data_IF_003327552483
#
_entry.id   IF_003327552483
#
_cell.length_a   1.000
_cell.length_b   1.000
_cell.length_c   1.000
_cell.angle_alpha   90.00
_cell.angle_beta   90.00
_cell.angle_gamma   90.00
#
_symmetry.space_group_name_H-M   'P 1'
#
loop_
_entity.id
_entity.type
_entity.pdbx_description
1 polymer ?
#
# COMPACT_ATOMS: atom_id res chain seq x y z
N UNK A 1 17.04 5.81 10.96
CA UNK A 1 17.51 6.87 10.59
C UNK A 1 18.94 7.03 10.31
N UNK A 2 19.36 7.16 11.40
CA UNK A 2 20.82 7.43 11.96
C UNK A 2 21.99 6.45 11.42
N UNK A 3 21.74 5.43 11.65
CA UNK A 3 22.45 4.33 11.07
C UNK A 3 22.41 4.07 10.01
N UNK A 4 21.51 4.30 9.22
CA UNK A 4 21.41 3.56 7.60
C UNK A 4 20.84 4.50 6.71
N UNK A 5 20.20 6.12 7.12
CA UNK A 5 19.57 7.05 6.29
C UNK A 5 20.48 7.46 5.26
N UNK A 6 21.65 7.07 5.08
CA UNK A 6 22.55 7.73 4.43
C UNK A 6 23.06 6.70 3.09
N UNK A 7 22.31 5.35 3.60
CA UNK A 7 22.81 4.63 2.27
C UNK A 7 21.90 4.23 1.70
N UNK A 8 20.18 4.01 2.48
CA UNK A 8 19.14 3.28 2.61
C UNK A 8 17.94 4.39 2.38
N UNK A 9 17.19 4.52 1.97
CA UNK A 9 15.57 5.01 2.19
C UNK A 9 15.16 4.80 3.34
N UNK A 10 14.67 5.57 4.47
CA UNK A 10 13.74 4.97 5.71
C UNK A 10 12.57 4.99 5.22
N UNK A 11 11.45 4.14 5.25
CA UNK A 11 9.99 3.82 4.80
C UNK A 11 9.31 4.12 6.50
N UNK A 12 8.63 4.91 6.81
CA UNK A 12 7.67 5.06 7.61
C UNK A 12 6.38 4.26 7.15
N UNK A 13 5.96 3.52 8.21
CA UNK A 13 4.64 2.37 7.50
C UNK A 13 3.46 2.98 8.92
N UNK A 14 2.11 3.11 8.42
CA UNK A 14 1.16 2.89 9.30
C UNK A 14 0.04 2.17 8.68
N UNK A 15 -1.14 2.02 9.38
CA UNK A 15 -2.55 1.74 9.35
C UNK A 15 -2.94 2.78 8.75
N UNK A 16 -3.80 2.21 7.49
CA UNK A 16 -4.71 3.27 6.90
C UNK A 16 -5.87 4.14 7.74
N UNK A 17 -6.31 4.89 7.49
CA UNK A 17 -7.84 5.83 8.67
C UNK A 17 -9.07 4.56 8.60
N UNK A 18 -9.44 4.09 7.58
CA UNK A 18 -10.28 2.89 7.26
C UNK A 18 -9.77 1.67 8.43
N UNK A 19 -8.85 1.01 8.27
CA UNK A 19 -8.43 0.04 8.89
C UNK A 19 -7.78 0.60 10.57
N UNK A 20 -7.99 1.54 10.64
CA UNK A 20 -7.87 2.07 11.98
C UNK A 20 -8.66 1.78 13.06
N UNK A 21 -9.92 2.61 11.80
CA UNK A 21 -11.55 3.15 12.86
C UNK A 21 -12.24 1.44 12.31
N UNK A 22 -11.89 0.57 12.06
CA UNK A 22 -12.29 -0.72 11.91
C UNK A 22 -11.64 -1.32 13.49
N UNK A 23 -10.53 -0.83 13.40
CA UNK A 23 -9.34 -1.56 14.92
C UNK A 23 -10.09 -0.80 16.20
N UNK A 24 -10.94 0.23 16.23
CA UNK A 24 -10.95 1.04 17.46
C UNK A 24 -12.76 0.73 17.65
N UNK A 25 -13.47 0.29 16.37
CA UNK A 25 -14.85 0.23 16.67
C UNK A 25 -14.88 -1.41 16.78
N UNK A 26 -14.42 -2.17 16.15
CA UNK A 26 -14.53 -3.95 16.58
C UNK A 26 -14.78 -3.92 14.83
N UNK A 27 -15.67 -5.32 14.77
CA UNK A 27 -16.19 -5.66 13.33
C UNK A 27 -17.63 -5.00 13.38
N UNK A 28 -18.41 -4.71 14.52
CA UNK A 28 -19.39 -3.98 13.83
C UNK A 28 -18.86 -2.24 13.19
N UNK A 29 -18.12 -2.04 12.66
CA UNK A 29 -17.26 -1.23 11.99
C UNK A 29 -18.30 -1.20 10.77
N UNK A 30 -18.20 -2.30 10.12
CA UNK A 30 -18.58 -2.79 9.05
C UNK A 30 -19.99 -2.55 8.65
N UNK A 31 -21.13 -2.30 9.73
CA UNK A 31 -22.30 -2.40 10.48
C UNK A 31 -22.42 -0.90 10.34
N UNK A 32 -21.92 -0.12 11.02
CA UNK A 32 -21.55 1.27 11.45
C UNK A 32 -21.65 2.14 10.25
N UNK A 33 -21.10 2.11 9.44
CA UNK A 33 -20.51 2.92 8.01
C UNK A 33 -22.34 2.78 7.71
N UNK A 34 -23.11 1.92 7.28
CA UNK A 34 -24.37 1.51 7.00
C UNK A 34 -25.48 1.88 7.31
N UNK A 35 -25.35 1.81 9.12
CA UNK A 35 -26.92 2.20 9.49
C UNK A 35 -26.38 3.41 11.19
N UNK A 36 -24.92 4.14 11.10
CA UNK A 36 -25.13 4.99 11.86
C UNK A 36 -23.93 6.20 10.74
N UNK A 37 -24.15 6.55 9.92
CA UNK A 37 -23.38 7.51 8.83
C UNK A 37 -22.65 8.70 9.85
N UNK A 38 -22.72 9.34 10.78
CA UNK A 38 -22.72 10.25 11.71
C UNK A 38 -21.13 9.64 12.46
N UNK A 39 -21.51 8.27 13.07
CA UNK A 39 -20.61 7.56 13.62
C UNK A 39 -19.16 7.31 12.69
N UNK A 40 -19.72 7.06 11.45
CA UNK A 40 -18.61 6.44 10.80
C UNK A 40 -17.83 7.70 10.18
N UNK A 41 -18.77 8.81 10.02
CA UNK A 41 -17.85 10.48 9.82
C UNK A 41 -16.80 10.73 10.76
N UNK A 42 -17.32 10.02 11.78
CA UNK A 42 -16.62 10.90 13.11
C UNK A 42 -15.19 10.21 13.26
N UNK A 43 -15.46 8.92 12.97
CA UNK A 43 -14.17 7.51 13.34
C UNK A 43 -12.95 8.11 11.79
N UNK A 44 -13.64 8.51 11.07
CA UNK A 44 -12.77 8.99 9.90
C UNK A 44 -11.80 10.25 10.19
N UNK A 45 -12.72 10.89 10.67
CA UNK A 45 -11.80 12.17 11.12
C UNK A 45 -11.23 11.81 11.89
N UNK A 46 -11.65 11.59 12.93
CA UNK A 46 -10.55 10.56 14.28
C UNK A 46 -9.32 10.59 13.52
N UNK A 47 -9.40 8.90 13.20
CA UNK A 47 -8.29 8.31 12.59
C UNK A 47 -7.47 8.79 11.96
N UNK A 48 -7.74 10.38 10.71
CA UNK A 48 -7.26 10.60 9.86
C UNK A 48 -6.36 11.62 10.44
N UNK A 49 -6.80 12.25 11.02
CA UNK A 49 -6.16 13.06 12.21
C UNK A 49 -4.97 12.48 12.81
N UNK A 50 -5.11 10.89 13.84
CA UNK A 50 -4.05 10.95 14.34
C UNK A 50 -3.36 10.17 13.38
N UNK A 51 -3.97 9.79 12.32
CA UNK A 51 -2.55 9.50 11.27
C UNK A 51 -1.70 10.36 10.99
N UNK A 52 -2.20 11.30 10.34
CA UNK A 52 -1.29 12.92 9.81
C UNK A 52 -0.72 13.01 10.93
N UNK A 53 -0.65 13.25 12.43
CA UNK A 53 0.10 13.52 13.67
C UNK A 53 1.15 12.69 14.10
N UNK A 54 0.68 10.90 13.51
CA UNK A 54 1.58 10.07 13.68
C UNK A 54 2.88 9.92 13.00
N UNK A 55 2.20 10.35 11.25
CA UNK A 55 2.91 10.66 10.00
C UNK A 55 4.01 11.62 10.25
N UNK A 56 3.59 12.72 10.58
CA UNK A 56 4.22 13.96 10.91
C UNK A 56 5.61 13.43 12.02
N UNK A 57 5.23 12.71 13.18
CA UNK A 57 6.22 12.45 14.21
C UNK A 57 7.42 11.53 13.36
N UNK A 58 6.96 10.27 12.50
CA UNK A 58 7.74 9.71 11.80
C UNK A 58 8.54 10.54 10.95
N UNK A 59 8.32 11.29 9.96
CA UNK A 59 9.27 12.24 9.10
C UNK A 59 9.86 13.29 10.08
N UNK A 60 9.78 13.45 10.84
CA UNK A 60 10.61 14.16 11.63
C UNK A 60 12.13 13.38 12.53
N UNK A 61 11.46 12.19 12.57
CA UNK A 61 12.32 11.13 12.88
C UNK A 61 13.39 10.66 12.02
N UNK A 62 12.94 11.18 10.68
CA UNK A 62 14.10 10.66 9.98
C UNK A 62 13.23 9.54 8.68
N UNK A 63 11.81 9.56 8.64
CA UNK A 63 11.16 8.85 7.42
C UNK A 63 11.38 9.95 5.81
N UNK A 64 11.55 8.90 4.77
CA UNK A 64 11.78 9.17 3.89
C UNK A 64 11.04 9.18 2.92
N UNK A 65 9.84 8.38 3.21
CA UNK A 65 8.87 8.23 2.65
C UNK A 65 8.06 7.64 3.59
N UNK A 66 6.12 7.54 3.18
CA UNK A 66 5.23 7.08 4.19
C UNK A 66 4.45 6.08 3.14
N UNK A 67 4.47 4.65 3.73
CA UNK A 67 2.99 3.32 3.27
C UNK A 67 2.07 3.56 4.16
N UNK A 68 0.76 4.28 3.31
CA UNK A 68 -0.34 3.95 4.08
C UNK A 68 -0.81 2.66 3.78
N UNK A 69 -1.19 1.73 4.80
CA UNK A 69 -1.39 -0.13 4.75
C UNK A 69 -3.06 0.42 5.19
N UNK A 70 -3.90 0.36 4.16
CA UNK A 70 -5.43 -0.05 4.91
C UNK A 70 -6.03 -1.08 4.20
N UNK A 71 -5.71 -2.60 4.81
CA UNK A 71 -6.19 -3.60 4.44
C UNK A 71 -7.80 -3.70 3.85
N UNK A 72 -8.69 -3.12 4.92
CA UNK A 72 -10.21 -3.41 4.80
C UNK A 72 -10.66 -1.91 4.26
N UNK A 73 -9.83 -1.07 3.82
CA UNK A 73 -10.62 -0.30 2.85
C UNK A 73 -10.38 -0.86 1.23
N UNK A 74 -11.33 -1.72 1.43
CA UNK A 74 -10.88 -2.46 0.09
C UNK A 74 -12.62 -2.36 -0.62
N UNK A 75 -12.41 -2.01 -1.92
CA UNK A 75 -13.07 -1.56 -2.54
C UNK A 75 -14.65 -2.66 -2.73
N UNK A 76 -14.01 -4.26 -2.47
CA UNK A 76 -14.58 -5.37 -2.69
C UNK A 76 -15.09 -5.18 -1.77
N UNK A 77 -14.92 -5.17 -0.37
CA UNK A 77 -15.38 -5.22 0.81
C UNK A 77 -17.04 -4.27 1.05
N UNK A 78 -16.54 -3.06 0.41
CA UNK A 78 -17.73 -1.90 0.96
C UNK A 78 -18.05 -1.49 0.09
N UNK A 79 -17.81 -1.62 -1.65
CA UNK A 79 -18.06 -1.37 -2.78
C UNK A 79 -17.62 0.00 -2.99
N UNK A 80 -18.11 0.66 -4.23
CA UNK A 80 -18.16 1.87 -4.70
C UNK A 80 -18.50 3.05 -3.96
N UNK A 81 -19.52 3.36 -3.72
CA UNK A 81 -20.39 4.10 -2.98
C UNK A 81 -19.71 4.49 -1.80
N UNK A 82 -19.20 3.02 -1.32
CA UNK A 82 -19.12 3.86 0.54
C UNK A 82 -17.41 3.87 0.30
N UNK A 83 -16.52 3.20 -0.64
CA UNK A 83 -15.14 3.78 -0.77
C UNK A 83 -14.91 5.21 -1.24
N UNK A 84 -15.68 5.51 -1.70
CA UNK A 84 -15.76 6.96 -2.75
C UNK A 84 -16.05 7.96 -1.55
N UNK A 85 -16.98 7.51 -0.83
CA UNK A 85 -17.29 8.02 0.87
C UNK A 85 -16.80 8.49 1.63
N UNK A 86 -16.32 6.92 2.08
CA UNK A 86 -15.72 6.77 3.47
C UNK A 86 -14.04 6.43 2.94
N UNK A 87 -13.58 6.46 2.11
CA UNK A 87 -12.25 6.24 1.84
C UNK A 87 -11.14 7.13 0.96
N UNK A 88 -12.13 7.89 0.02
CA UNK A 88 -10.94 8.22 -0.63
C UNK A 88 -10.73 10.02 -0.46
N UNK A 89 -12.10 10.36 1.02
CA UNK A 89 -11.49 12.15 1.07
C UNK A 89 -10.78 12.02 2.16
N UNK A 90 -10.36 10.97 2.85
CA UNK A 90 -9.59 10.56 4.01
C UNK A 90 -8.18 10.33 3.70
N UNK A 91 -8.16 9.60 2.76
CA UNK A 91 -6.72 9.35 2.12
C UNK A 91 -6.25 10.52 1.37
N UNK A 92 -7.17 10.89 0.30
CA UNK A 92 -6.57 12.67 -0.21
C UNK A 92 -6.55 13.50 1.10
N UNK A 93 -6.46 13.75 1.92
CA UNK A 93 -6.25 14.86 3.43
C UNK A 93 -5.33 14.02 3.70
N UNK A 94 -4.99 12.69 3.84
CA UNK A 94 -3.51 12.28 4.94
C UNK A 94 -2.55 12.60 3.63
N UNK A 95 -2.88 12.34 2.12
CA UNK A 95 -1.78 12.95 1.59
C UNK A 95 -1.60 13.54 0.86
N UNK A 96 -2.14 14.67 0.81
CA UNK A 96 -2.21 16.44 1.36
C UNK A 96 -1.43 16.91 2.46
N UNK A 97 -1.46 16.06 3.27
CA UNK A 97 -0.79 16.13 4.71
C UNK A 97 0.79 15.74 4.10
N UNK A 98 1.13 14.94 3.95
CA UNK A 98 2.65 14.35 3.77
C UNK A 98 3.09 15.28 2.30
N UNK A 99 2.31 15.41 1.62
CA UNK A 99 2.70 16.15 0.36
C UNK A 99 3.27 17.75 0.65
N UNK A 100 2.51 18.23 1.62
CA UNK A 100 2.79 19.56 2.13
C UNK A 100 4.56 19.78 3.13
N UNK A 101 4.69 18.29 3.39
CA UNK A 101 5.74 18.14 4.09
C UNK A 101 7.18 17.54 2.92
N UNK A 102 6.74 17.55 1.75
CA UNK A 102 7.35 17.21 0.90
C UNK A 102 7.89 15.45 0.83
N UNK A 103 7.06 14.71 1.40
CA UNK A 103 7.05 13.54 1.95
C UNK A 103 6.61 12.23 1.03
N UNK A 104 7.17 11.93 -0.02
CA UNK A 104 6.39 10.47 -1.54
C UNK A 104 5.97 9.61 -0.22
N UNK A 105 4.47 9.51 -0.70
CA UNK A 105 3.12 8.28 -0.23
C UNK A 105 3.23 6.74 -1.14
N UNK A 106 2.88 6.42 -0.65
CA UNK A 106 2.54 4.78 -0.98
C UNK A 106 1.20 4.47 -0.26
N UNK A 107 0.32 3.84 -1.19
CA UNK A 107 -1.00 3.25 -0.76
C UNK A 107 -1.27 1.48 -1.31
N UNK A 108 -1.37 0.98 -0.26
CA UNK A 108 -1.55 -0.29 -0.32
C UNK A 108 -2.68 -0.66 0.16
N UNK A 109 -3.61 -1.45 -0.82
CA UNK A 109 -4.89 -1.99 -0.23
C UNK A 109 -4.89 -3.60 -0.27
N UNK A 110 -4.96 -4.53 0.29
CA UNK A 110 -5.06 -5.99 0.10
C UNK A 110 -6.08 -6.54 -0.59
N UNK A 111 -5.75 -7.72 -1.27
CA UNK A 111 -6.65 -7.90 -2.13
C UNK A 111 -6.73 -7.72 -3.69
N UNK A 112 -8.12 -8.15 -4.32
CA UNK A 112 -8.01 -7.14 -5.83
C UNK A 112 -8.60 -6.20 -5.98
N UNK A 113 -7.84 -4.99 -6.19
CA UNK A 113 -7.82 -3.59 -6.58
C UNK A 113 -7.89 -2.94 -7.57
N UNK A 114 -7.89 -4.01 -8.44
CA UNK A 114 -8.44 -3.50 -10.01
C UNK A 114 -9.11 -2.89 -10.77
N UNK A 115 -10.59 -2.82 -9.91
CA UNK A 115 -11.82 -1.98 -10.32
C UNK A 115 -11.85 -0.30 -9.29
N UNK A 116 -10.43 -0.48 -8.18
CA UNK A 116 -10.39 0.67 -7.52
C UNK A 116 -9.11 1.32 -7.50
N UNK A 117 -8.29 0.99 -8.91
CA UNK A 117 -6.72 1.80 -8.94
C UNK A 117 -7.18 3.45 -9.13
N UNK A 118 -8.26 3.55 -10.65
CA UNK A 118 -8.32 5.04 -10.44
C UNK A 118 -8.65 5.50 -9.01
N UNK A 119 -9.46 5.37 -7.73
CA UNK A 119 -10.03 5.80 -7.17
C UNK A 119 -8.67 5.47 -6.05
N UNK A 120 -8.04 5.31 -6.07
CA UNK A 120 -6.55 4.86 -5.01
C UNK A 120 -5.85 6.14 -5.44
N UNK A 121 -5.80 6.37 -7.08
CA UNK A 121 -4.82 7.37 -7.56
C UNK A 121 -5.13 8.58 -7.29
N UNK A 122 -6.69 8.85 -6.92
CA UNK A 122 -7.33 10.07 -7.41
C UNK A 122 -6.96 10.81 -5.83
N UNK A 123 -6.54 9.55 -4.92
CA UNK A 123 -6.32 10.62 -3.64
C UNK A 123 -4.82 11.16 -4.43
N UNK A 124 -4.08 11.30 -4.85
CA UNK A 124 -3.22 12.13 -5.08
C UNK A 124 -1.66 11.29 -4.60
N UNK A 125 -1.82 9.92 -4.32
CA UNK A 125 -0.22 9.24 -3.72
C UNK A 125 0.60 9.36 -5.03
N UNK A 126 1.87 8.98 -4.72
CA UNK A 126 2.61 8.69 -5.51
C UNK A 126 3.10 7.72 -6.17
N UNK A 127 2.76 6.48 -4.89
CA UNK A 127 2.55 5.01 -5.72
C UNK A 127 1.68 3.86 -5.54
N UNK A 128 1.07 3.20 -6.16
CA UNK A 128 0.38 2.47 -5.14
C UNK A 128 1.12 0.56 -5.48
N UNK A 129 1.32 0.72 -4.38
CA UNK A 129 1.49 -1.19 -3.96
C UNK A 129 0.33 -1.97 -4.28
N UNK A 130 0.35 -2.78 -4.90
CA UNK A 130 -0.60 -4.03 -5.28
C UNK A 130 -0.16 -5.20 -4.61
N UNK A 131 -1.26 -5.43 -4.97
CA UNK A 131 -1.47 -7.06 -3.91
C UNK A 131 -1.55 -8.08 -5.38
N UNK A 132 -1.16 -9.31 -4.47
CA UNK A 132 -0.90 -10.39 -5.60
C UNK A 132 -2.09 -10.58 -6.51
N UNK A 133 -2.76 -11.19 -6.18
CA UNK A 133 -4.30 -10.60 -6.74
C UNK A 133 -4.71 -9.47 -7.88
N UNK A 134 -4.23 -8.41 -8.05
CA UNK A 134 -4.16 -7.84 -8.97
C UNK A 134 -3.15 -8.02 -10.49
N UNK A 135 -3.82 -8.13 -11.48
CA UNK A 135 -2.55 -8.30 -12.94
C UNK A 135 -1.47 -6.91 -13.00
N UNK A 136 -0.57 -6.90 -12.90
CA UNK A 136 0.33 -5.79 -12.93
C UNK A 136 0.05 -4.97 -14.16
N UNK A 137 0.42 -5.93 -15.13
CA UNK A 137 -0.05 -5.38 -16.57
C UNK A 137 -1.01 -4.30 -16.79
N UNK A 138 -2.36 -4.74 -15.85
CA UNK A 138 -3.20 -3.89 -15.47
C UNK A 138 -3.39 -3.04 -15.18
N UNK A 139 -2.90 -2.85 -14.18
CA UNK A 139 -2.54 -1.73 -13.23
C UNK A 139 -1.99 -0.61 -13.70
N UNK A 140 -0.61 -1.42 -14.56
CA UNK A 140 0.24 -0.52 -15.17
C UNK A 140 -0.31 0.62 -16.06
N UNK A 141 -1.14 -0.40 -16.72
CA UNK A 141 -1.97 0.26 -18.11
C UNK A 141 -2.69 1.60 -17.36
N UNK A 142 -3.53 0.98 -16.25
CA UNK A 142 -4.93 1.87 -15.38
C UNK A 142 -4.26 3.07 -15.22
N UNK A 143 -3.36 2.83 -14.09
CA UNK A 143 -2.80 4.08 -13.46
C UNK A 143 -1.77 4.96 -14.42
N UNK A 144 -2.21 6.33 -14.18
CA UNK A 144 -1.30 7.29 -15.35
C UNK A 144 -0.75 8.26 -14.57
N UNK A 145 -0.64 8.80 -13.09
CA UNK A 145 0.27 9.45 -12.58
C UNK A 145 0.87 8.79 -11.04
N UNK A 146 0.47 8.11 -11.00
CA UNK A 146 1.39 7.23 -9.60
C UNK A 146 2.27 6.06 -10.11
N UNK A 147 3.35 5.45 -9.49
CA UNK A 147 4.05 4.37 -10.10
C UNK A 147 3.55 3.49 -9.47
N UNK A 148 3.42 2.37 -9.84
CA UNK A 148 2.86 0.85 -9.58
C UNK A 148 4.56 0.09 -8.77
N UNK A 149 3.98 -0.62 -7.30
CA UNK A 149 4.72 -1.34 -6.81
C UNK A 149 4.15 -2.89 -6.61
N UNK A 150 4.93 -3.81 -6.84
CA UNK A 150 4.67 -5.12 -6.41
C UNK A 150 5.39 -6.01 -7.40
N UNK A 151 4.83 -7.32 -7.43
CA UNK A 151 3.14 -7.88 -6.47
C UNK A 151 3.41 -9.29 -6.53
N UNK A 152 4.59 -9.81 -5.89
CA UNK A 152 4.98 -11.06 -5.91
C UNK A 152 3.95 -11.82 -4.61
N UNK A 153 3.84 -12.94 -4.99
CA UNK A 153 3.29 -13.87 -3.71
C UNK A 153 3.76 -13.73 -3.05
N UNK A 154 3.70 -13.57 -1.64
CA UNK A 154 4.14 -14.11 -0.93
C UNK A 154 4.02 -15.53 -0.14
N UNK A 155 3.12 -16.21 -0.74
CA UNK A 155 3.18 -17.52 -0.01
C UNK A 155 3.09 -18.59 -1.48
N UNK A 156 2.82 -18.44 -2.47
CA UNK A 156 2.56 -19.24 -3.51
C UNK A 156 3.68 -19.04 -4.02
N UNK A 157 4.98 -17.81 -4.34
CA UNK A 157 6.32 -17.67 -5.24
C UNK A 157 6.98 -17.63 -4.04
N UNK A 158 7.02 -16.63 -2.94
CA UNK A 158 8.25 -16.31 -2.11
C UNK A 158 8.45 -17.70 -1.17
N UNK A 159 7.10 -18.10 0.02
CA UNK A 159 7.67 -18.89 0.54
C UNK A 159 7.64 -20.64 -0.05
N UNK A 160 6.93 -20.75 -0.90
CA UNK A 160 6.92 -22.13 -0.95
C UNK A 160 7.41 -22.52 -2.91
N UNK A 161 8.13 -21.90 -3.38
CA UNK A 161 9.37 -21.88 -4.30
C UNK A 161 10.36 -21.75 -4.80
N UNK A 162 11.18 -22.19 -5.48
CA UNK A 162 12.79 -22.54 -5.53
C UNK A 162 13.32 -20.91 -5.86
N UNK A 163 14.72 -20.14 -5.84
CA UNK A 163 14.96 -19.05 -6.13
C UNK A 163 14.93 -19.16 -7.49
N UNK A 164 15.35 -19.86 -8.30
CA UNK A 164 15.05 -19.53 -9.52
C UNK A 164 12.99 -19.22 -9.76
N UNK A 165 12.57 -20.11 -9.43
CA UNK A 165 11.06 -19.63 -10.23
C UNK A 165 10.66 -18.19 -9.35
N UNK A 166 11.29 -18.18 -8.44
CA UNK A 166 10.91 -16.15 -7.94
C UNK A 166 11.71 -15.40 -9.38
N UNK A 167 12.90 -15.95 -9.50
CA UNK A 167 13.86 -15.14 -10.66
C UNK A 167 12.58 -14.62 -11.79
N UNK A 168 11.92 -16.01 -12.28
CA UNK A 168 11.25 -16.27 -13.22
C UNK A 168 10.04 -15.32 -13.16
N UNK A 169 9.43 -15.26 -12.20
CA UNK A 169 7.91 -14.59 -11.39
C UNK A 169 8.53 -12.90 -11.39
N UNK A 170 9.20 -12.68 -11.33
CA UNK A 170 9.74 -11.41 -10.95
C UNK A 170 10.33 -10.44 -12.18
N UNK A 171 10.82 -11.45 -13.55
CA UNK A 171 11.04 -11.17 -14.27
C UNK A 171 9.70 -10.77 -14.84
N UNK A 172 8.35 -11.49 -14.87
CA UNK A 172 7.64 -11.65 -15.12
C UNK A 172 6.42 -10.00 -15.31
N UNK A 173 6.80 -9.87 -13.86
CA UNK A 173 6.55 -8.53 -13.08
C UNK A 173 7.41 -7.28 -13.44
N UNK A 174 8.32 -7.49 -13.92
CA UNK A 174 9.09 -6.30 -14.35
C UNK A 174 8.77 -5.69 -15.74
N UNK A 175 8.97 -6.90 -16.66
CA UNK A 175 8.39 -7.18 -18.05
C UNK A 175 6.71 -6.39 -18.07
N UNK A 176 5.71 -6.79 -16.79
CA UNK A 176 4.94 -5.93 -17.26
C UNK A 176 4.88 -4.28 -16.91
N UNK A 177 6.35 -3.75 -16.50
CA UNK A 177 6.13 -2.41 -16.54
C UNK A 177 6.34 -1.80 -14.75
N UNK A 178 6.09 -2.68 -13.85
CA UNK A 178 6.35 -2.40 -12.34
C UNK A 178 7.46 -1.45 -12.32
N UNK A 179 6.87 -0.21 -11.83
CA UNK A 179 8.00 0.48 -11.13
C UNK A 179 9.30 0.08 -9.96
N UNK A 180 8.85 -0.69 -9.40
CA UNK A 180 9.24 -1.12 -8.14
C UNK A 180 8.90 -2.70 -7.71
N UNK A 181 9.90 -3.49 -7.94
CA UNK A 181 9.65 -4.99 -7.56
C UNK A 181 9.24 -5.39 -6.05
N UNK A 182 8.51 -5.62 -5.63
CA UNK A 182 7.83 -5.32 -3.98
C UNK A 182 7.44 -7.08 -4.19
N UNK A 183 7.25 -8.00 -2.84
CA UNK A 183 6.22 -8.62 -2.97
C UNK A 183 4.59 -7.88 -2.64
N UNK A 184 3.34 -8.79 -3.07
CA UNK A 184 2.20 -8.39 -3.21
C UNK A 184 1.68 -7.86 -1.96
N UNK A 185 1.70 -8.64 -0.56
CA UNK A 185 1.52 -7.92 0.72
C UNK A 185 2.83 -8.67 1.56
N UNK A 186 2.39 -8.51 3.07
CA UNK A 186 3.06 -9.49 3.77
C UNK A 186 4.00 -10.26 3.48
N UNK A 187 5.26 -10.39 3.76
CA UNK A 187 5.79 -12.25 3.67
C UNK A 187 5.81 -12.63 4.71
N UNK A 188 5.76 -14.19 4.98
CA UNK A 188 5.58 -15.27 5.46
C UNK A 188 6.76 -15.02 6.13
N UNK A 189 7.04 -15.20 7.51
CA UNK A 189 8.37 -15.12 8.62
C UNK A 189 9.16 -16.26 8.04
N UNK A 190 8.93 -17.00 7.51
CA UNK A 190 9.84 -18.46 7.18
C UNK A 190 10.20 -18.31 5.89
N UNK A 191 9.81 -17.32 5.44
CA UNK A 191 10.06 -17.12 3.78
C UNK A 191 11.78 -17.35 3.42
N UNK A 192 12.21 -18.32 2.52
CA UNK A 192 13.58 -18.80 2.55
C UNK A 192 14.66 -17.49 2.04
N UNK A 193 15.54 -16.89 3.06
CA UNK A 193 16.55 -15.75 2.54
C UNK A 193 16.72 -16.18 1.26
N UNK A 194 16.92 -16.84 0.53
CA UNK A 194 17.56 -16.92 -0.52
C UNK A 194 16.21 -17.00 -1.90
N UNK A 195 14.92 -16.85 -1.25
CA UNK A 195 14.11 -16.39 -2.53
C UNK A 195 14.15 -15.08 -2.18
N UNK A 196 14.58 -14.51 -1.00
CA UNK A 196 14.68 -12.50 -1.00
C UNK A 196 15.48 -12.16 -2.01
N UNK A 197 16.88 -12.88 -1.45
CA UNK A 197 18.07 -12.66 -2.20
C UNK A 197 17.39 -12.67 -3.88
N UNK A 198 16.94 -13.53 -4.53
CA UNK A 198 16.50 -13.39 -5.87
C UNK A 198 15.77 -12.38 -6.28
N UNK A 199 15.02 -11.99 -5.31
CA UNK A 199 14.18 -10.33 -5.40
C UNK A 199 15.02 -9.28 -6.13
N UNK A 200 15.98 -9.33 -5.08
CA UNK A 200 17.21 -8.30 -5.03
C UNK A 200 18.07 -8.42 -6.43
N UNK A 201 18.27 -9.65 -6.36
CA UNK A 201 19.13 -9.95 -7.46
C UNK A 201 18.80 -9.60 -8.70
N UNK A 202 17.10 -10.08 -9.25
CA UNK A 202 16.54 -9.35 -10.39
C UNK A 202 16.24 -7.94 -10.38
N UNK A 203 15.76 -7.16 -9.57
CA UNK A 203 15.71 -5.85 -9.75
C UNK A 203 17.11 -5.43 -9.61
N UNK A 204 18.28 -5.71 -9.31
CA UNK A 204 19.19 -5.22 -9.48
C UNK A 204 19.92 -5.56 -10.86
N UNK A 205 19.97 -6.50 -11.36
CA UNK A 205 20.55 -6.90 -13.01
C UNK A 205 19.28 -5.93 -13.73
N UNK A 206 18.10 -5.42 -13.60
CA UNK A 206 17.08 -4.97 -14.11
C UNK A 206 17.60 -3.42 -14.67
N UNK A 207 17.58 -2.75 -15.99
CA UNK A 207 18.00 -1.50 -16.02
C UNK A 207 17.05 -0.57 -16.64
N UNK A 208 16.98 0.41 -15.55
CA UNK A 208 15.43 0.99 -15.70
C UNK A 208 15.34 1.89 -16.72
#
# INVERSE_FOLDING_TARGET
ADKYGKELPIIGSMIGPFSLAQHLNGDDWFINIFTDENLGLKLMEFTTAFNIAYAKKMVENGADTMVIIDPTASYQLIGAQFYEKFVVPYHKELVDAMNEMNVPTVLHICGDTTAGLNLMESCGVNAISIDQNVDPATAVKTVKKAVIIGNLDPVNVLWNKTPEFVREKSKEVIDAGVALLAPGCGIVSKTPTANLQAIVDMAKAHKY
#
